data_IF_328025316155
#
_entry.id   IF_328025316155
#
_cell.length_a   1.000
_cell.length_b   1.000
_cell.length_c   1.000
_cell.angle_alpha   90.00
_cell.angle_beta   90.00
_cell.angle_gamma   90.00
#
_symmetry.space_group_name_H-M   'P 1'
#
loop_
_entity.id
_entity.type
_entity.pdbx_description
1 polymer ?
#
# COMPACT_ATOMS: atom_id res chain seq x y z
N UNK A 1 9.88 -1.54 18.26
CA UNK A 1 11.16 -1.59 17.39
C UNK A 1 10.65 -1.15 15.81
N UNK A 2 10.64 -0.07 15.81
CA UNK A 2 9.72 0.40 14.40
C UNK A 2 10.65 0.26 13.68
N UNK A 3 10.52 -0.92 12.56
CA UNK A 3 10.89 -1.06 10.99
C UNK A 3 10.16 -0.30 10.25
N UNK A 4 11.22 0.93 9.85
CA UNK A 4 10.61 2.15 8.58
C UNK A 4 10.86 0.91 6.95
N UNK A 5 10.02 0.36 6.29
CA UNK A 5 10.03 0.13 5.46
C UNK A 5 9.97 1.59 4.36
N UNK A 6 10.63 1.67 3.18
CA UNK A 6 10.10 2.89 2.45
C UNK A 6 10.30 1.98 0.93
N UNK A 7 8.93 2.71 0.06
CA UNK A 7 8.88 2.30 -1.35
C UNK A 7 9.55 2.93 -1.77
N UNK A 8 10.32 3.32 -2.95
CA UNK A 8 10.83 3.82 -4.32
C UNK A 8 10.84 3.59 -5.28
N UNK A 9 10.38 4.24 -5.90
CA UNK A 9 10.53 3.91 -7.46
C UNK A 9 11.63 4.28 -8.29
N UNK A 10 12.34 3.28 -8.92
CA UNK A 10 13.56 3.49 -9.60
C UNK A 10 13.52 3.74 -11.21
N UNK A 11 14.72 3.86 -11.70
CA UNK A 11 14.69 4.98 -13.38
C UNK A 11 13.76 3.54 -14.08
N UNK A 12 13.84 2.51 -13.49
CA UNK A 12 13.56 0.84 -14.49
C UNK A 12 12.13 0.59 -14.41
N UNK A 13 11.02 1.73 -13.67
CA UNK A 13 9.96 1.44 -13.72
C UNK A 13 9.40 0.55 -12.41
N UNK A 14 10.29 0.51 -11.58
CA UNK A 14 10.34 -0.74 -10.57
C UNK A 14 10.55 -0.28 -9.24
N UNK A 15 9.54 -0.65 -8.19
CA UNK A 15 8.95 -0.21 -6.72
C UNK A 15 10.43 -1.03 -6.07
N UNK A 16 11.56 -0.98 -5.48
CA UNK A 16 11.98 -1.66 -4.30
C UNK A 16 11.76 -0.61 -2.78
N UNK A 17 11.37 -1.97 -2.43
CA UNK A 17 11.01 -1.87 -0.75
C UNK A 17 12.28 -2.22 0.04
N UNK A 18 13.12 -1.04 0.69
CA UNK A 18 14.07 -0.94 1.19
C UNK A 18 14.10 -0.79 2.68
N UNK A 19 14.65 -1.14 3.47
CA UNK A 19 14.66 -1.16 4.80
C UNK A 19 15.25 0.53 5.15
N UNK A 20 15.50 0.64 6.80
CA UNK A 20 16.46 1.79 7.20
C UNK A 20 17.89 2.29 7.08
N UNK A 21 18.58 1.10 6.49
CA UNK A 21 19.99 1.20 5.87
C UNK A 21 20.28 1.36 4.80
N UNK A 22 18.97 1.43 3.69
CA UNK A 22 18.57 1.34 2.24
C UNK A 22 18.76 -0.17 1.82
N UNK A 23 18.76 -1.10 2.25
CA UNK A 23 19.14 -2.25 2.04
C UNK A 23 17.59 -2.88 1.12
N UNK A 24 17.79 -3.37 -0.19
CA UNK A 24 16.25 -3.85 -1.11
C UNK A 24 16.09 -5.04 -0.24
N UNK A 25 14.65 -4.74 0.18
CA UNK A 25 13.80 -6.12 1.31
C UNK A 25 12.83 -6.87 0.32
N UNK A 26 12.12 -5.98 -0.69
CA UNK A 26 11.76 -6.65 -1.71
C UNK A 26 11.57 -5.84 -3.07
N UNK A 27 10.71 -6.59 -4.33
CA UNK A 27 10.98 -5.51 -5.64
C UNK A 27 9.69 -5.67 -6.01
N UNK A 28 8.76 -4.85 -6.34
CA UNK A 28 7.14 -4.38 -7.12
C UNK A 28 7.51 -4.00 -8.22
N UNK A 29 6.89 -5.27 -9.72
CA UNK A 29 6.85 -4.76 -11.17
C UNK A 29 4.94 -4.85 -10.94
N UNK A 30 5.44 -3.64 -11.82
CA UNK A 30 3.93 -3.57 -12.82
C UNK A 30 3.44 -5.34 -13.47
N UNK A 31 2.00 -5.41 -13.13
CA UNK A 31 1.64 -6.90 -13.97
C UNK A 31 0.44 -6.57 -15.34
N UNK A 32 0.24 -7.79 -15.97
CA UNK A 32 -0.66 -7.35 -17.12
C UNK A 32 -2.36 -7.32 -16.56
N UNK A 33 -2.21 -7.15 -15.15
CA UNK A 33 -3.82 -7.23 -14.68
C UNK A 33 -3.60 -5.51 -14.17
N UNK A 34 -3.26 -5.09 -14.58
CA UNK A 34 -2.83 -3.16 -13.79
C UNK A 34 -2.65 -3.22 -12.65
N UNK A 35 -2.00 -4.46 -11.71
CA UNK A 35 -1.71 -4.05 -10.45
C UNK A 35 -0.49 -4.11 -10.50
N UNK A 36 0.36 -4.90 -8.96
CA UNK A 36 1.62 -5.25 -8.98
C UNK A 36 2.04 -6.13 -8.47
N UNK A 37 3.25 -6.96 -8.58
CA UNK A 37 3.59 -7.83 -8.02
C UNK A 37 4.92 -7.93 -7.78
N UNK A 38 5.17 -8.28 -5.96
CA UNK A 38 6.29 -8.22 -5.17
C UNK A 38 6.91 -9.26 -5.17
N UNK A 39 8.15 -9.47 -5.33
CA UNK A 39 8.93 -10.14 -5.23
C UNK A 39 10.39 -10.16 -4.12
N UNK A 40 10.61 -10.72 -3.07
CA UNK A 40 11.50 -11.16 -2.33
C UNK A 40 12.30 -12.19 -2.40
N UNK A 41 13.88 -12.56 -3.06
CA UNK A 41 14.74 -13.31 -3.38
C UNK A 41 14.42 -13.94 -4.11
N UNK A 42 13.97 -13.46 -5.58
CA UNK A 42 12.65 -14.59 -6.30
C UNK A 42 11.64 -14.99 -6.06
N UNK A 43 11.21 -15.28 -5.05
CA UNK A 43 9.91 -15.60 -4.93
C UNK A 43 9.13 -14.50 -4.68
N UNK A 44 7.45 -14.63 -5.87
CA UNK A 44 6.17 -13.63 -5.68
C UNK A 44 5.82 -13.50 -4.12
N UNK A 45 5.75 -12.98 -2.94
CA UNK A 45 5.04 -12.51 -1.79
C UNK A 45 3.69 -11.90 -1.70
N UNK A 46 3.55 -11.05 -2.88
CA UNK A 46 2.12 -10.18 -3.01
C UNK A 46 1.87 -10.49 -4.47
N UNK A 47 0.55 -10.30 -4.67
CA UNK A 47 -0.15 -10.22 -6.09
C UNK A 47 -0.93 -9.15 -5.77
N UNK A 48 -1.03 -8.18 -7.02
CA UNK A 48 -2.40 -7.48 -7.09
C UNK A 48 -2.68 -7.56 -8.23
N UNK A 49 -4.30 -7.15 -8.33
CA UNK A 49 -5.12 -7.04 -9.64
C UNK A 49 -6.03 -5.49 -9.63
N UNK A 50 -6.39 -4.95 -10.50
CA UNK A 50 -7.73 -4.29 -10.71
C UNK A 50 -8.77 -4.46 -10.34
N UNK A 51 -9.40 -4.12 -9.67
CA UNK A 51 -10.83 -4.51 -9.28
C UNK A 51 -12.02 -3.74 -9.66
N UNK A 52 -13.06 -4.45 -9.70
CA UNK A 52 -14.16 -3.81 -10.59
C UNK A 52 -14.95 -2.63 -9.71
N UNK A 53 -14.08 -2.55 -8.70
CA UNK A 53 -14.77 -1.18 -7.83
C UNK A 53 -13.49 0.40 -7.61
N UNK A 54 -12.50 -0.21 -8.50
CA UNK A 54 -11.44 1.35 -9.42
C UNK A 54 -10.34 1.08 -7.67
N UNK A 55 -10.51 0.02 -7.45
CA UNK A 55 -9.16 -0.32 -6.23
C UNK A 55 -8.46 -1.47 -6.74
N UNK A 56 -8.05 -1.93 -5.60
CA UNK A 56 -6.69 -3.05 -5.97
C UNK A 56 -7.09 -4.42 -4.89
N UNK A 57 -7.56 -5.54 -5.42
CA UNK A 57 -7.48 -6.71 -4.56
C UNK A 57 -5.96 -7.31 -5.05
N UNK A 58 -6.26 -7.72 -3.38
CA UNK A 58 -4.37 -8.40 -3.33
C UNK A 58 -4.94 -10.28 -3.42
N UNK A 59 -3.74 -10.66 -3.51
CA UNK A 59 -3.74 -12.39 -3.30
C UNK A 59 -2.79 -12.88 -2.63
N UNK A 60 -3.16 -13.76 -2.06
CA UNK A 60 -2.42 -14.35 -1.54
C UNK A 60 -1.60 -15.85 -2.01
N UNK A 61 -0.72 -16.84 -1.49
CA UNK A 61 0.00 -17.69 -2.34
C UNK A 61 -0.78 -18.61 -2.55
N UNK A 62 -2.41 -18.97 -2.04
CA UNK A 62 -3.14 -19.51 -2.65
C UNK A 62 -4.08 -19.16 -3.84
N UNK A 63 -3.93 -17.92 -4.26
CA UNK A 63 -4.08 -16.79 -5.33
C UNK A 63 -5.61 -16.31 -4.65
N UNK A 64 -6.28 -16.51 -3.32
CA UNK A 64 -7.30 -15.91 -2.65
C UNK A 64 -6.75 -14.60 -2.47
N UNK A 65 -8.35 -13.75 -3.01
CA UNK A 65 -8.29 -12.41 -1.96
C UNK A 65 -7.83 -12.67 -0.83
N UNK A 66 -6.80 -11.86 -0.26
CA UNK A 66 -6.33 -11.71 1.42
C UNK A 66 -7.31 -10.53 2.01
N UNK A 67 -6.73 -9.17 1.05
CA UNK A 67 -7.74 -7.85 1.40
C UNK A 67 -7.80 -7.56 0.07
N UNK A 68 -8.50 -5.84 0.10
CA UNK A 68 -8.60 -5.13 -0.93
C UNK A 68 -8.91 -3.88 -1.12
N UNK A 69 -9.06 -3.00 -1.44
CA UNK A 69 -8.92 -1.41 -2.00
C UNK A 69 -10.15 -1.23 -2.50
N UNK A 70 -10.76 -0.06 -2.67
CA UNK A 70 -11.61 0.70 -3.23
C UNK A 70 -11.92 2.37 -2.86
N UNK A 71 -12.29 3.20 -3.64
CA UNK A 71 -12.21 4.79 -3.27
C UNK A 71 -13.44 4.69 -2.24
N UNK A 72 -13.30 5.86 -1.75
CA UNK A 72 -14.79 5.73 -0.59
C UNK A 72 -15.10 6.79 -0.61
N UNK A 73 -15.69 7.79 -0.02
CA UNK A 73 -16.63 8.69 -0.08
C UNK A 73 -16.08 10.49 -0.08
N UNK A 74 -15.12 9.71 1.34
CA UNK A 74 -14.36 11.33 1.80
C UNK A 74 -13.15 11.35 0.55
N UNK A 75 -13.34 10.79 -0.38
CA UNK A 75 -12.06 11.30 -1.71
C UNK A 75 -10.59 9.98 -1.35
N UNK A 76 -10.69 9.20 0.15
CA UNK A 76 -9.61 8.49 -0.24
C UNK A 76 -9.82 6.97 -0.79
N UNK A 77 -9.73 5.98 0.32
CA UNK A 77 -9.68 4.90 0.02
C UNK A 77 -10.02 3.94 1.42
N UNK A 78 -10.99 2.97 1.08
CA UNK A 78 -10.95 1.62 1.96
C UNK A 78 -10.21 1.04 1.78
N UNK A 79 -9.67 0.23 3.26
CA UNK A 79 -9.43 -1.24 3.13
C UNK A 79 -9.87 -2.23 3.61
N UNK A 80 -10.27 -3.05 2.83
CA UNK A 80 -11.19 -4.42 3.44
C UNK A 80 -10.58 -5.81 3.38
N UNK A 81 -10.80 -6.54 4.78
CA UNK A 81 -10.23 -7.74 4.46
C UNK A 81 -10.85 -9.19 3.63
N UNK A 82 -10.27 -10.27 3.44
CA UNK A 82 -11.18 -10.96 2.76
C UNK A 82 -12.26 -11.31 2.87
N UNK A 83 -13.16 -10.90 4.02
CA UNK A 83 -15.02 -11.15 4.11
C UNK A 83 -15.65 -9.61 3.49
N UNK A 84 -14.60 -8.61 3.00
CA UNK A 84 -15.50 -7.30 2.85
C UNK A 84 -15.27 -6.67 4.09
N UNK A 85 -15.04 -6.71 5.15
CA UNK A 85 -15.24 -5.82 6.49
C UNK A 85 -14.38 -4.88 6.04
N UNK A 86 -14.63 -3.52 6.37
CA UNK A 86 -13.40 -2.50 6.53
C UNK A 86 -12.52 -2.43 7.40
N UNK A 87 -11.69 -2.45 7.52
CA UNK A 87 -10.07 -2.54 8.55
C UNK A 87 -9.30 -1.43 8.54
N UNK A 88 -9.65 -0.52 7.73
CA UNK A 88 -8.89 1.00 7.77
C UNK A 88 -9.34 1.77 6.83
N UNK A 89 -9.56 3.16 7.03
CA UNK A 89 -9.47 4.07 5.94
C UNK A 89 -8.24 5.03 5.31
N UNK A 90 -8.07 6.26 4.14
CA UNK A 90 -7.35 6.63 4.20
C UNK A 90 -8.67 8.24 3.28
N UNK A 91 -8.33 9.43 4.44
CA UNK A 91 -8.82 10.60 3.62
C UNK A 91 -7.46 11.56 3.45
N UNK A 92 -8.11 12.29 2.40
CA UNK A 92 -7.06 13.57 2.43
C UNK A 92 -6.74 14.45 3.49
N UNK A 93 -5.63 15.12 4.10
CA UNK A 93 -5.37 16.30 4.85
C UNK A 93 -5.11 17.32 4.47
N UNK A 94 -4.78 17.80 5.15
CA UNK A 94 -4.64 19.79 4.58
C UNK A 94 -3.37 20.00 4.62
N UNK A 95 -2.20 19.03 4.48
CA UNK A 95 -0.78 19.00 4.32
C UNK A 95 -1.01 18.45 2.88
N UNK A 96 -1.64 17.87 2.11
CA UNK A 96 -2.05 17.79 0.36
C UNK A 96 -1.19 16.49 0.47
N UNK A 97 -1.30 15.46 1.43
CA UNK A 97 -1.04 13.86 1.23
C UNK A 97 -2.66 13.17 1.97
N UNK A 98 -2.19 12.11 2.80
CA UNK A 98 -3.30 11.66 3.47
C UNK A 98 -3.30 10.68 5.24
N UNK A 99 -4.29 11.51 5.74
CA UNK A 99 -4.81 10.68 7.09
C UNK A 99 -5.00 8.96 6.73
N UNK A 100 -4.46 8.51 7.85
CA UNK A 100 -5.15 6.85 7.90
C UNK A 100 -5.38 6.66 8.93
N UNK A 101 -6.35 5.79 8.90
CA UNK A 101 -7.81 5.52 10.33
C UNK A 101 -7.74 3.97 10.53
N UNK A 102 -7.84 3.59 11.44
CA UNK A 102 -7.78 2.04 12.19
C UNK A 102 -9.33 1.89 11.65
N UNK A 103 -9.70 0.30 11.88
CA UNK A 103 -11.15 0.24 11.74
C UNK A 103 -12.50 0.90 13.01
N UNK A 104 -11.19 1.49 13.77
CA UNK A 104 -12.65 2.29 15.13
C UNK A 104 -12.44 3.48 14.84
N UNK A 105 -11.80 4.14 13.41
CA UNK A 105 -11.49 5.62 13.88
C UNK A 105 -10.87 6.41 14.20
N UNK A 106 -9.93 5.32 14.85
CA UNK A 106 -8.36 5.81 15.54
C UNK A 106 -7.58 6.78 14.00
N UNK A 107 -6.90 7.93 14.33
CA UNK A 107 -5.49 7.81 13.54
C UNK A 107 -4.74 7.51 13.98
N UNK A 108 -4.36 6.75 12.69
CA UNK A 108 -2.80 5.92 13.09
C UNK A 108 -1.78 5.91 12.03
N UNK A 109 -1.95 7.41 11.27
CA UNK A 109 -1.17 7.20 10.36
C UNK A 109 -1.31 8.69 9.40
N UNK A 110 -0.38 9.56 9.12
CA UNK A 110 -0.32 10.40 7.97
C UNK A 110 0.83 10.18 6.94
N UNK A 111 0.22 10.46 5.45
CA UNK A 111 1.30 10.57 4.61
C UNK A 111 1.26 12.58 4.22
N UNK A 112 2.27 12.50 3.51
CA UNK A 112 2.33 13.85 2.82
C UNK A 112 3.32 13.87 2.18
N UNK A 113 3.13 14.68 0.47
CA UNK A 113 4.06 14.73 -0.64
C UNK A 113 5.46 15.16 -0.08
N UNK A 114 6.20 14.57 -0.46
CA UNK A 114 7.79 15.68 -0.37
C UNK A 114 8.38 15.76 -2.08
N UNK A 115 8.74 16.30 -2.02
CA UNK A 115 9.12 17.14 -3.54
C UNK A 115 11.10 15.91 -3.49
N UNK A 116 11.17 15.15 -2.46
CA UNK A 116 11.85 14.27 -2.69
C UNK A 116 11.95 12.92 -2.78
N UNK A 117 10.41 12.39 -2.41
CA UNK A 117 9.87 11.22 -2.45
C UNK A 117 8.44 10.64 -1.96
N UNK A 118 8.09 9.31 -1.42
CA UNK A 118 7.09 9.31 -0.60
C UNK A 118 7.17 8.88 0.79
N UNK A 119 7.13 9.93 1.90
CA UNK A 119 6.84 9.67 3.04
C UNK A 119 5.77 9.26 4.30
N UNK A 120 5.59 7.98 4.46
CA UNK A 120 4.85 7.82 5.56
C UNK A 120 4.84 8.13 6.84
N UNK A 121 4.06 8.55 7.80
CA UNK A 121 4.53 8.77 9.35
C UNK A 121 3.74 7.81 10.12
N UNK A 122 3.61 6.42 10.35
CA UNK A 122 2.66 5.53 11.45
C UNK A 122 2.71 6.19 12.91
N UNK A 123 1.74 5.99 13.93
CA UNK A 123 1.33 6.48 14.94
C UNK A 123 1.40 5.37 15.99
N UNK A 124 1.54 4.64 17.05
CA UNK A 124 1.04 3.89 17.40
C UNK A 124 0.55 3.91 18.81
#
# INVERSE_FOLDING_TARGET
MESLLKAVENIFDVVDIVDENGSIEAQGHSNIAGGMDFYKNGNMIDHSTLNVFGGMDHHNQMGQISHSTHPNILGGVDALDSLGHVIGHTQPNIFGGSNIFDEQGGLIGESSPDPTGFHARFFK
#
